data_IF_868188793045
#
_entry.id   IF_868188793045
#
_cell.length_a   1.000
_cell.length_b   1.000
_cell.length_c   1.000
_cell.angle_alpha   90.00
_cell.angle_beta   90.00
_cell.angle_gamma   90.00
#
_symmetry.space_group_name_H-M   'P 1'
#
loop_
_entity.id
_entity.type
_entity.pdbx_description
1 polymer ?
#
# COMPACT_ATOMS: atom_id res chain seq x y z
N UNK A 1 10.71 -9.38 -2.52
CA UNK A 1 9.38 -10.41 -2.86
C UNK A 1 9.09 -10.52 -4.47
N UNK A 2 9.41 -8.82 -5.12
CA UNK A 2 9.47 -8.42 -6.56
C UNK A 2 10.76 -9.31 -6.85
N UNK A 3 11.98 -9.31 -6.26
CA UNK A 3 13.31 -9.20 -7.11
C UNK A 3 12.99 -11.60 -6.84
N UNK A 4 12.51 -11.80 -5.80
CA UNK A 4 12.09 -13.00 -6.16
C UNK A 4 11.07 -14.27 -6.78
N UNK A 5 10.17 -13.25 -6.78
CA UNK A 5 9.12 -13.63 -8.30
C UNK A 5 9.71 -13.31 -9.38
N UNK A 6 10.49 -12.61 -10.06
CA UNK A 6 11.01 -12.02 -10.90
C UNK A 6 12.38 -13.01 -11.37
N UNK A 7 13.14 -13.62 -10.21
CA UNK A 7 13.83 -14.68 -10.43
C UNK A 7 13.29 -15.84 -10.46
N UNK A 8 11.86 -15.82 -9.89
CA UNK A 8 11.27 -17.14 -9.92
C UNK A 8 11.00 -17.74 -11.55
N UNK A 9 10.88 -16.14 -12.50
CA UNK A 9 10.21 -16.11 -13.48
C UNK A 9 11.95 -16.18 -14.22
N UNK A 10 12.52 -15.93 -14.61
CA UNK A 10 13.80 -15.95 -15.55
C UNK A 10 14.50 -17.80 -14.87
N UNK A 11 14.17 -18.20 -13.40
CA UNK A 11 14.36 -19.82 -13.12
C UNK A 11 13.71 -20.44 -14.07
N UNK A 12 12.47 -20.24 -13.83
CA UNK A 12 11.22 -20.75 -14.53
C UNK A 12 11.53 -21.04 -16.69
N UNK A 13 11.81 -20.06 -16.47
CA UNK A 13 12.49 -19.49 -18.32
C UNK A 13 13.30 -20.40 -18.27
N UNK A 14 14.76 -20.09 -17.86
CA UNK A 14 15.74 -21.09 -17.85
C UNK A 14 16.15 -22.50 -17.99
N UNK A 15 15.17 -23.21 -17.61
CA UNK A 15 14.48 -24.99 -16.76
C UNK A 15 14.16 -25.49 -17.97
N UNK A 16 13.34 -24.85 -19.03
CA UNK A 16 12.18 -25.41 -19.84
C UNK A 16 13.04 -25.14 -21.41
N UNK A 17 14.13 -24.74 -21.59
CA UNK A 17 14.60 -24.68 -22.91
C UNK A 17 15.15 -26.19 -23.32
N UNK A 18 14.29 -26.94 -23.91
CA UNK A 18 14.12 -27.60 -24.54
C UNK A 18 14.05 -27.57 -26.54
N UNK A 19 14.38 -27.89 -27.68
CA UNK A 19 14.65 -27.43 -28.63
C UNK A 19 13.51 -27.52 -30.07
N UNK A 20 12.64 -27.86 -29.58
CA UNK A 20 10.66 -27.11 -29.85
C UNK A 20 9.73 -27.39 -29.15
N UNK A 21 8.95 -26.24 -28.77
CA UNK A 21 7.73 -26.15 -29.25
C UNK A 21 7.54 -24.64 -28.45
N UNK A 22 7.10 -23.85 -29.15
CA UNK A 22 6.64 -22.61 -28.32
C UNK A 22 5.49 -23.18 -26.64
N UNK A 23 6.18 -22.23 -26.00
CA UNK A 23 5.67 -22.61 -24.79
C UNK A 23 4.03 -21.87 -24.89
N UNK A 24 2.90 -22.50 -24.53
CA UNK A 24 1.82 -22.67 -24.38
C UNK A 24 1.26 -21.79 -23.31
N UNK A 25 2.02 -22.16 -22.21
CA UNK A 25 1.36 -20.58 -21.35
C UNK A 25 1.69 -19.04 -21.53
N UNK A 26 1.08 -18.58 -22.16
CA UNK A 26 0.59 -17.01 -21.82
C UNK A 26 1.46 -16.71 -20.69
N UNK A 27 2.45 -15.67 -20.80
CA UNK A 27 2.61 -14.72 -19.66
C UNK A 27 2.02 -14.82 -18.78
N UNK A 28 2.22 -16.01 -17.33
CA UNK A 28 0.32 -16.36 -16.20
C UNK A 28 0.79 -14.57 -15.44
N UNK A 29 0.47 -13.57 -16.20
CA UNK A 29 -0.66 -12.96 -15.22
C UNK A 29 -1.37 -12.72 -14.66
N UNK A 30 -1.96 -13.82 -14.08
CA UNK A 30 -2.27 -14.45 -13.09
C UNK A 30 -1.54 -15.33 -12.53
N UNK A 31 -0.08 -15.39 -11.39
CA UNK A 31 -0.03 -16.63 -11.06
C UNK A 31 -0.47 -16.83 -10.00
N UNK A 32 -1.40 -18.07 -9.81
CA UNK A 32 -2.57 -18.36 -9.02
C UNK A 32 -2.18 -19.31 -7.80
N UNK A 33 -0.79 -18.96 -7.05
CA UNK A 33 -0.44 -19.61 -5.94
C UNK A 33 -1.20 -18.45 -4.87
N UNK A 34 -0.95 -19.84 -3.19
CA UNK A 34 -1.40 -19.39 -2.56
C UNK A 34 -0.53 -18.08 -2.16
N UNK A 35 0.55 -17.47 -1.90
CA UNK A 35 1.28 -16.72 -1.55
C UNK A 35 1.00 -15.11 -2.41
N UNK A 36 0.87 -15.44 -4.09
CA UNK A 36 0.51 -13.96 -4.67
C UNK A 36 -0.88 -13.78 -4.32
N UNK A 37 -1.77 -14.84 -3.75
CA UNK A 37 -3.31 -14.28 -3.21
C UNK A 37 -2.68 -13.58 -2.14
N UNK A 38 -2.13 -14.10 -1.01
CA UNK A 38 -1.66 -13.24 0.20
C UNK A 38 -1.10 -12.06 -0.64
N UNK A 39 -0.12 -11.96 -1.38
CA UNK A 39 0.52 -10.73 -1.78
C UNK A 39 -0.24 -9.99 -2.03
N UNK A 40 -1.34 -10.00 -3.35
CA UNK A 40 -2.26 -9.35 -3.83
C UNK A 40 -3.25 -8.39 -2.89
N UNK A 41 -3.72 -8.86 -2.03
CA UNK A 41 -4.11 -9.22 -0.73
C UNK A 41 -3.85 -8.30 0.55
N UNK A 42 -2.40 -8.11 0.72
CA UNK A 42 -1.61 -7.45 1.46
C UNK A 42 -1.53 -6.21 1.43
N UNK A 43 -1.36 -6.27 -0.39
CA UNK A 43 -1.27 -4.99 -1.58
C UNK A 43 -2.20 -4.26 -1.09
N UNK A 44 -3.65 -4.59 -1.50
CA UNK A 44 -4.53 -3.63 -1.37
C UNK A 44 -5.03 -3.28 -0.23
N UNK A 45 -4.93 -4.06 0.98
CA UNK A 45 -5.12 -3.32 2.01
C UNK A 45 -4.46 -2.88 3.19
N UNK A 46 -2.88 -3.22 2.96
CA UNK A 46 -1.85 -2.55 3.43
C UNK A 46 -1.27 -1.95 2.84
N UNK A 47 -0.83 -2.52 1.64
CA UNK A 47 0.57 -1.66 1.71
C UNK A 47 0.43 -0.63 0.34
N UNK A 48 -0.64 -0.40 0.03
CA UNK A 48 -1.26 0.83 -1.05
C UNK A 48 -1.43 1.38 0.04
N UNK A 49 -2.69 1.79 0.78
CA UNK A 49 -3.44 2.57 1.64
C UNK A 49 -2.05 3.04 2.55
N UNK A 50 -1.75 1.94 3.49
CA UNK A 50 -0.38 2.40 4.32
C UNK A 50 0.54 3.63 3.87
N UNK A 51 1.15 2.75 3.30
CA UNK A 51 2.49 3.18 2.37
C UNK A 51 1.68 4.48 1.63
N UNK A 52 1.31 5.12 1.20
CA UNK A 52 0.60 6.18 0.27
C UNK A 52 -0.06 7.05 1.54
N UNK A 53 -0.90 6.88 2.55
CA UNK A 53 -1.29 7.90 3.06
C UNK A 53 0.57 8.40 4.19
N UNK A 54 1.20 7.42 4.64
CA UNK A 54 2.19 7.86 5.25
C UNK A 54 3.15 8.69 4.53
N UNK A 55 3.57 8.38 3.34
CA UNK A 55 3.97 9.48 2.52
C UNK A 55 3.33 10.96 2.54
N UNK A 56 2.00 10.81 2.27
CA UNK A 56 1.07 12.25 1.70
C UNK A 56 0.69 12.77 3.11
N UNK A 57 0.68 12.30 4.48
CA UNK A 57 0.66 12.91 5.55
C UNK A 57 1.98 13.59 5.92
N UNK A 58 3.05 13.11 5.94
CA UNK A 58 4.41 13.46 6.05
C UNK A 58 4.81 14.29 5.89
N UNK A 59 4.69 14.22 3.94
CA UNK A 59 5.65 15.66 3.66
C UNK A 59 4.35 17.31 3.56
N UNK A 60 3.01 16.45 3.94
CA UNK A 60 2.44 17.52 4.13
C UNK A 60 1.70 18.33 5.41
N UNK A 61 2.56 17.23 6.22
CA UNK A 61 3.05 18.22 7.83
C UNK A 61 4.19 19.01 8.06
N UNK A 62 5.05 18.01 7.78
CA UNK A 62 6.74 18.56 7.30
C UNK A 62 7.07 19.54 7.04
N UNK A 63 6.23 19.55 5.99
CA UNK A 63 6.57 21.24 4.77
C UNK A 63 5.83 21.93 5.72
N UNK A 64 5.13 22.13 6.38
CA UNK A 64 4.15 23.11 7.45
C UNK A 64 5.04 23.51 8.51
N UNK A 65 5.29 22.63 9.31
CA UNK A 65 6.58 22.57 10.38
C UNK A 65 6.66 21.49 10.62
N UNK A 66 8.33 20.56 11.04
CA UNK A 66 8.75 19.72 11.25
C UNK A 66 8.10 19.44 12.42
N UNK A 67 8.12 20.12 13.59
CA UNK A 67 8.15 19.64 15.14
C UNK A 67 6.57 19.19 15.30
N UNK A 68 5.79 19.43 14.34
CA UNK A 68 4.16 18.96 14.21
C UNK A 68 4.29 17.30 14.03
N UNK A 69 5.17 16.78 12.97
CA UNK A 69 5.39 15.23 13.13
C UNK A 69 6.16 14.08 14.11
N UNK A 70 7.10 14.89 14.72
CA UNK A 70 8.07 14.16 15.77
C UNK A 70 8.50 15.58 16.46
N UNK A 71 7.97 14.14 17.61
CA UNK A 71 8.22 15.14 19.13
C UNK A 71 10.05 15.35 19.05
N UNK A 72 10.66 16.40 19.67
CA UNK A 72 11.61 16.26 20.09
C UNK A 72 12.70 15.11 20.92
N UNK A 73 12.10 14.45 21.71
CA UNK A 73 12.56 13.21 22.04
C UNK A 73 13.09 12.66 21.08
N UNK A 74 12.06 12.33 19.78
CA UNK A 74 11.94 11.11 19.22
C UNK A 74 13.13 11.59 17.71
N UNK A 75 13.18 12.96 17.56
CA UNK A 75 13.84 13.91 16.46
C UNK A 75 15.87 13.45 17.23
N UNK A 76 15.81 13.39 18.42
CA UNK A 76 17.45 13.26 18.87
C UNK A 76 17.57 11.60 18.51
N UNK A 77 16.69 10.68 18.41
CA UNK A 77 17.19 9.03 18.39
C UNK A 77 16.86 8.63 16.83
N UNK A 78 16.11 9.56 15.88
CA UNK A 78 16.16 9.29 14.49
C UNK A 78 16.92 10.09 13.79
N UNK A 79 17.92 9.57 13.35
CA UNK A 79 18.50 10.41 12.12
C UNK A 79 17.84 11.20 11.18
N UNK A 80 17.59 12.15 10.67
CA UNK A 80 16.89 12.83 9.97
C UNK A 80 16.85 12.15 8.29
N UNK A 81 17.73 11.76 7.41
CA UNK A 81 17.32 10.71 6.73
C UNK A 81 17.13 9.31 6.77
N UNK A 82 16.65 8.84 8.00
CA UNK A 82 15.94 7.51 8.00
C UNK A 82 14.40 8.43 8.40
N UNK A 83 14.24 9.28 8.94
CA UNK A 83 12.94 9.39 8.91
C UNK A 83 12.44 10.17 7.58
N UNK A 84 13.42 10.67 6.88
CA UNK A 84 13.26 11.18 4.90
C UNK A 84 12.83 9.59 4.31
N UNK A 85 13.70 8.71 4.57
CA UNK A 85 13.09 7.77 3.59
C UNK A 85 12.19 6.78 3.96
N UNK A 86 12.01 6.47 5.37
CA UNK A 86 10.64 5.65 5.79
C UNK A 86 9.46 5.93 5.49
N UNK A 87 9.44 7.76 4.99
CA UNK A 87 7.93 8.47 4.43
C UNK A 87 8.05 8.21 3.27
N UNK A 88 9.22 8.56 3.07
CA UNK A 88 8.97 8.62 0.90
C UNK A 88 9.20 7.38 0.25
N UNK A 89 9.61 6.66 0.62
CA UNK A 89 10.16 5.47 -0.24
C UNK A 89 9.07 4.38 -0.51
N UNK A 90 8.25 4.23 0.55
CA UNK A 90 7.22 3.21 0.04
C UNK A 90 6.25 3.98 -1.25
N UNK A 91 5.96 5.12 -1.36
CA UNK A 91 4.97 5.76 -2.17
C UNK A 91 5.70 5.30 -3.76
N UNK A 92 6.94 5.56 -3.95
CA UNK A 92 7.89 5.45 -5.34
C UNK A 92 7.85 3.39 -5.75
N UNK A 93 8.26 3.30 -4.73
CA UNK A 93 8.03 1.47 -4.58
C UNK A 93 6.51 0.77 -4.73
N UNK A 94 5.16 1.82 -4.34
CA UNK A 94 4.38 1.29 -4.90
C UNK A 94 3.85 1.57 -6.04
N UNK A 95 3.93 2.72 -6.51
CA UNK A 95 4.18 3.12 -8.27
C UNK A 95 4.70 2.08 -9.14
N UNK A 96 5.91 1.83 -8.31
CA UNK A 96 6.70 0.61 -9.80
C UNK A 96 6.06 -0.70 -9.49
N UNK A 97 5.62 -1.14 -8.07
CA UNK A 97 5.00 -2.44 -8.34
C UNK A 97 3.49 -2.45 -9.19
N UNK A 98 2.80 -1.40 -9.02
CA UNK A 98 1.71 -1.03 -9.80
C UNK A 98 1.65 -1.33 -11.38
N UNK A 99 3.01 -1.35 -11.40
CA UNK A 99 3.40 -0.13 -13.24
C UNK A 99 3.93 -1.84 -13.93
N UNK A 100 4.38 -3.16 -13.13
CA UNK A 100 5.14 -3.99 -12.96
C UNK A 100 4.07 -5.33 -12.41
N UNK A 101 3.28 -5.19 -11.51
CA UNK A 101 2.51 -5.97 -11.21
C UNK A 101 1.10 -5.55 -11.70
N UNK A 102 0.37 -6.68 -12.20
CA UNK A 102 -0.60 -6.97 -11.72
C UNK A 102 -1.50 -7.62 -10.65
N UNK A 103 -2.19 -6.93 -9.71
CA UNK A 103 -2.24 -7.24 -8.42
C UNK A 103 -3.95 -7.59 -8.62
N UNK A 104 -4.28 -8.89 -7.77
CA UNK A 104 -6.12 -8.74 -8.17
C UNK A 104 -6.67 -8.26 -6.74
N UNK A 105 -7.37 -7.32 -6.87
CA UNK A 105 -8.16 -6.46 -5.36
C UNK A 105 -8.93 -7.23 -4.92
N UNK A 106 -9.37 -7.78 -3.60
CA UNK A 106 -10.54 -8.17 -2.93
C UNK A 106 -12.11 -7.79 -3.48
N UNK A 107 -12.54 -8.25 -2.83
CA UNK A 107 -14.19 -7.78 -3.37
C UNK A 107 -13.73 -6.47 -2.39
N UNK A 108 -14.80 -5.17 -3.20
CA UNK A 108 -14.97 -3.86 -2.50
C UNK A 108 -15.39 -3.84 -1.19
N UNK A 109 -16.28 -4.94 -1.19
CA UNK A 109 -16.64 -5.35 0.52
C UNK A 109 -15.65 -5.58 1.56
N UNK A 110 -15.33 -6.53 0.52
CA UNK A 110 -13.93 -7.09 2.40
C UNK A 110 -13.07 -5.82 2.13
N UNK A 111 -12.54 -4.97 0.84
CA UNK A 111 -11.23 -4.28 1.19
C UNK A 111 -12.12 -2.97 2.05
N UNK A 112 -13.32 -2.45 2.10
CA UNK A 112 -14.08 -1.34 2.97
C UNK A 112 -13.95 -1.87 3.88
N UNK A 113 -14.14 -2.94 4.77
CA UNK A 113 -14.45 -3.40 5.89
C UNK A 113 -13.21 -3.39 6.52
N UNK A 114 -11.83 -4.09 5.68
CA UNK A 114 -9.86 -3.89 6.28
C UNK A 114 -9.43 -2.46 6.19
N UNK A 115 -10.03 -1.51 5.48
CA UNK A 115 -9.73 -0.53 5.90
C UNK A 115 -10.46 0.54 7.17
N UNK A 116 -11.46 0.35 7.34
CA UNK A 116 -12.22 0.41 8.25
C UNK A 116 -11.72 -0.10 9.65
N UNK A 117 -10.97 -1.11 9.76
CA UNK A 117 -10.83 -1.96 10.93
C UNK A 117 -9.28 -1.54 10.90
N UNK A 118 -8.28 -0.99 9.77
CA UNK A 118 -7.39 -0.69 10.02
C UNK A 118 -6.77 0.66 10.49
N UNK A 119 -8.32 1.37 10.37
CA UNK A 119 -8.26 3.07 10.91
C UNK A 119 -8.60 2.85 12.61
N UNK A 120 -9.29 1.58 12.91
CA UNK A 120 -9.77 1.88 13.91
C UNK A 120 -8.85 0.91 15.09
N UNK A 121 -8.20 0.11 14.54
CA UNK A 121 -6.46 -0.58 14.81
C UNK A 121 -5.80 0.96 14.83
N UNK A 122 -5.48 1.95 14.42
CA UNK A 122 -4.40 2.73 14.43
C UNK A 122 -4.76 3.52 15.27
N UNK A 123 -5.92 4.56 15.55
CA UNK A 123 -6.22 5.14 16.26
C UNK A 123 -6.47 4.56 17.62
N UNK A 124 -6.67 3.23 17.68
CA UNK A 124 -6.78 2.44 19.06
C UNK A 124 -5.22 2.97 19.59
N UNK A 125 -3.88 2.84 18.41
CA UNK A 125 -2.93 2.73 19.31
C UNK A 125 -2.27 4.26 19.71
N UNK A 126 -3.16 5.32 18.77
CA UNK A 126 -3.11 6.53 18.82
C UNK A 126 -3.67 7.00 20.59
N UNK A 127 -4.62 6.54 21.20
CA UNK A 127 -5.44 6.79 21.93
C UNK A 127 -4.94 5.63 23.80
N UNK A 128 -4.27 4.68 23.08
CA UNK A 128 -3.63 3.90 24.34
C UNK A 128 -2.42 4.66 24.30
N UNK A 129 -1.36 5.29 23.29
CA UNK A 129 -0.11 6.16 23.63
C UNK A 129 -0.62 6.96 24.70
N UNK A 130 -1.41 7.99 24.05
CA UNK A 130 -1.64 8.96 25.39
C UNK A 130 -2.49 8.77 26.91
N UNK A 131 -2.81 7.46 26.85
CA UNK A 131 -3.59 6.92 27.85
C UNK A 131 -2.20 6.73 28.80
N UNK A 132 -1.59 5.72 28.59
CA UNK A 132 -0.52 5.04 29.49
C UNK A 132 0.64 6.02 28.97
N UNK A 133 1.05 6.06 28.00
CA UNK A 133 2.15 7.30 28.25
C UNK A 133 2.03 8.55 28.77
N UNK A 134 0.82 9.45 28.64
CA UNK A 134 0.70 10.78 28.49
C UNK A 134 0.91 11.79 27.78
N UNK A 135 1.53 11.23 26.18
CA UNK A 135 1.70 12.21 25.41
C UNK A 135 0.78 11.82 23.73
N UNK A 136 0.91 12.74 23.19
CA UNK A 136 0.15 12.59 21.82
C UNK A 136 1.45 11.79 20.81
N UNK A 137 0.96 10.64 20.24
CA UNK A 137 1.74 9.89 19.39
C UNK A 137 2.28 10.85 18.28
N UNK A 138 1.82 11.47 17.92
CA UNK A 138 1.81 12.99 17.07
C UNK A 138 2.17 14.55 17.91
N UNK A 139 2.92 15.92 17.94
CA UNK A 139 2.67 16.93 18.35
C UNK A 139 1.29 17.26 18.28
N UNK A 140 1.07 17.22 16.99
CA UNK A 140 -0.04 18.17 16.31
C UNK A 140 -1.77 18.12 16.73
N UNK A 141 -1.23 16.76 17.62
CA UNK A 141 -2.85 16.38 17.98
C UNK A 141 -2.98 17.08 19.68
N UNK A 142 -2.17 17.57 19.60
CA UNK A 142 -2.34 18.61 20.94
C UNK A 142 -3.10 19.64 20.74
N UNK A 143 -2.71 20.04 19.71
CA UNK A 143 -3.75 21.74 18.94
C UNK A 143 -5.33 21.06 19.01
N UNK A 144 -5.84 19.94 19.00
CA UNK A 144 -7.02 19.18 18.86
C UNK A 144 -8.14 19.68 19.49
N UNK A 145 -9.11 19.95 19.23
CA UNK A 145 -10.36 19.90 20.15
C UNK A 145 -11.04 17.87 20.11
N UNK A 146 -11.53 17.87 20.77
CA UNK A 146 -12.52 16.59 20.94
C UNK A 146 -13.41 16.34 19.20
N UNK A 147 -13.52 17.53 19.04
CA UNK A 147 -14.35 17.48 17.48
C UNK A 147 -13.60 17.24 16.75
N UNK A 148 -12.73 18.52 16.69
CA UNK A 148 -11.55 17.65 15.56
C UNK A 148 -11.04 16.53 15.59
N UNK A 149 -10.46 16.01 16.07
CA UNK A 149 -10.32 14.49 16.63
C UNK A 149 -11.27 13.47 15.99
N UNK A 150 -12.50 13.77 16.36
CA UNK A 150 -13.68 12.70 15.83
C UNK A 150 -14.06 13.56 13.91
N UNK A 151 -13.66 14.25 13.96
CA UNK A 151 -13.77 14.72 12.19
C UNK A 151 -12.31 14.20 11.85
N UNK A 152 -11.14 13.90 11.89
CA UNK A 152 -10.02 13.76 11.72
C UNK A 152 -9.99 12.19 11.16
N UNK A 153 -11.05 11.63 12.25
CA UNK A 153 -11.52 9.58 12.44
C UNK A 153 -12.09 9.66 11.29
N UNK A 154 -12.92 10.13 11.03
CA UNK A 154 -13.76 10.38 9.91
C UNK A 154 -13.27 10.51 8.70
N UNK A 155 -12.73 11.49 8.23
CA UNK A 155 -11.83 12.23 6.82
C UNK A 155 -10.94 11.20 6.75
N UNK A 156 -10.01 9.99 8.01
CA UNK A 156 -9.41 9.48 7.73
C UNK A 156 -9.78 7.85 7.44
N UNK A 157 -10.90 7.18 7.49
CA UNK A 157 -11.61 6.40 6.86
C UNK A 157 -11.67 6.64 5.71
N UNK A 158 -12.31 7.81 5.13
CA UNK A 158 -12.73 8.19 3.63
C UNK A 158 -11.64 8.24 2.70
N UNK A 159 -10.24 9.38 3.35
CA UNK A 159 -9.09 9.46 2.65
C UNK A 159 -8.82 8.02 2.11
N UNK A 160 -8.32 6.94 3.27
CA UNK A 160 -7.91 5.25 2.96
C UNK A 160 -8.27 5.12 1.80
N UNK A 161 -9.85 4.90 2.13
CA UNK A 161 -10.75 4.80 1.19
C UNK A 161 -10.60 4.90 0.02
N UNK A 162 -10.74 6.48 -0.35
CA UNK A 162 -10.22 6.86 -1.32
C UNK A 162 -8.96 6.10 -2.54
N UNK A 163 -8.10 6.11 -1.64
CA UNK A 163 -6.37 5.05 -1.95
C UNK A 163 -6.85 4.07 -2.38
N UNK A 164 -7.40 3.45 -1.40
CA UNK A 164 -8.10 1.91 -1.91
C UNK A 164 -8.43 1.68 -3.45
N UNK A 165 -9.76 3.00 -3.80
CA UNK A 165 -10.58 2.96 -4.98
C UNK A 165 -9.70 3.38 -5.94
N UNK A 166 -9.06 4.02 -6.07
CA UNK A 166 -7.57 4.65 -6.72
C UNK A 166 -6.76 3.95 -7.08
N UNK A 167 -6.32 2.46 -6.21
CA UNK A 167 -5.38 1.95 -6.89
C UNK A 167 -5.71 0.94 -7.65
N UNK A 168 -7.54 0.38 -6.98
CA UNK A 168 -7.91 -0.63 -8.00
C UNK A 168 -8.60 -0.03 -8.83
N UNK A 169 -8.64 1.31 -9.28
CA UNK A 169 -8.98 1.72 -11.07
C UNK A 169 -7.44 1.61 -11.66
N UNK A 170 -6.77 2.31 -10.79
CA UNK A 170 -5.57 2.24 -11.71
C UNK A 170 -4.84 1.25 -12.01
N UNK A 171 -5.11 -0.08 -11.23
CA UNK A 171 -4.70 -1.06 -11.79
C UNK A 171 -5.81 -2.10 -12.93
N UNK A 172 -7.26 -1.48 -12.51
CA UNK A 172 -8.04 -1.51 -14.31
C UNK A 172 -7.69 -0.91 -15.03
N UNK A 173 -7.24 0.17 -14.85
CA UNK A 173 -7.34 0.91 -16.18
C UNK A 173 -5.05 0.55 -16.82
N UNK A 174 -4.32 -0.15 -16.23
CA UNK A 174 -3.11 -0.20 -16.37
C UNK A 174 -3.37 -1.85 -17.74
N UNK A 175 -4.49 -2.55 -17.26
CA UNK A 175 -3.86 -4.07 -17.19
C UNK A 175 -5.51 -4.48 -17.64
N UNK A 176 -6.19 -3.96 -17.31
CA UNK A 176 -7.85 -4.60 -18.05
C UNK A 176 -7.92 -4.68 -19.41
N UNK A 177 -7.15 -3.89 -20.30
CA UNK A 177 -7.74 -4.12 -21.55
C UNK A 177 -6.64 -5.32 -22.18
N UNK A 178 -5.54 -5.47 -21.78
CA UNK A 178 -4.20 -6.16 -22.07
C UNK A 178 -5.33 -7.37 -21.04
N UNK A 179 -5.66 -7.82 -20.22
CA UNK A 179 -6.49 -9.06 -20.22
C UNK A 179 -7.50 -9.64 -21.31
N UNK A 180 -8.42 -8.26 -21.68
CA UNK A 180 -9.51 -8.62 -22.32
C UNK A 180 -8.98 -8.67 -23.75
N UNK A 181 -8.33 -8.22 -24.22
CA UNK A 181 -7.45 -8.58 -25.42
C UNK A 181 -6.59 -10.34 -25.36
N UNK A 182 -6.04 -11.12 -24.42
CA UNK A 182 -5.66 -11.86 -24.47
C UNK A 182 -7.11 -12.96 -24.19
N UNK A 183 -7.62 -12.82 -23.82
CA UNK A 183 -8.97 -13.42 -23.66
C UNK A 183 -9.59 -13.92 -24.91
N UNK A 184 -9.66 -12.71 -25.98
CA UNK A 184 -10.09 -12.61 -26.94
C UNK A 184 -9.53 -13.24 -28.25
N UNK A 185 -7.72 -13.20 -27.73
CA UNK A 185 -7.54 -13.94 -28.45
C UNK A 185 -7.09 -15.73 -28.68
N UNK A 186 -7.33 -16.12 -27.12
CA UNK A 186 -7.28 -17.36 -26.64
C UNK A 186 -8.57 -18.28 -26.99
N UNK A 187 -9.39 -17.68 -26.78
CA UNK A 187 -11.34 -18.68 -27.09
C UNK A 187 -11.66 -17.97 -28.04
N UNK A 188 -10.71 -17.08 -28.79
CA UNK A 188 -11.82 -17.01 -30.45
C UNK A 188 -10.91 -17.00 -31.15
#
# INVERSE_FOLDING_TARGET
MCFICALMDTLLETTEYGPHKKHPTTPSYWRNSKLHRISDFMYFTSVLPVGAITCLLFWSLYALEPTLVIPKWAEELIPPFMNHITHTAPLPFILVDTLLTCHRAPSRKIGSIIIIALVIFYFSIIFGVRYFDGYWLYPFMEYLSVIAFTIMFFISIIFLWLIYILGDTMNVMLWGKLITYLYHFIFN
#
